data_IF_211167072458
#
_entry.id   IF_211167072458
#
_cell.length_a   1.000
_cell.length_b   1.000
_cell.length_c   1.000
_cell.angle_alpha   90.00
_cell.angle_beta   90.00
_cell.angle_gamma   90.00
#
_symmetry.space_group_name_H-M   'P 1'
#
loop_
_entity.id
_entity.type
_entity.pdbx_description
1 polymer ?
#
# COMPACT_ATOMS: atom_id res chain seq x y z
N UNK A 1 -10.16 -18.51 9.45
CA UNK A 1 -10.46 -17.38 8.57
C UNK A 1 -10.73 -17.39 7.27
N UNK A 2 -9.82 -18.39 6.63
CA UNK A 2 -9.81 -18.39 5.24
C UNK A 2 -10.53 -19.89 4.81
N UNK A 3 -11.80 -19.67 5.38
CA UNK A 3 -12.68 -20.92 5.25
C UNK A 3 -13.82 -20.17 3.65
N UNK A 4 -14.26 -21.53 3.22
CA UNK A 4 -15.52 -21.55 2.16
C UNK A 4 -16.64 -20.62 2.17
N UNK A 5 -17.40 -20.29 1.35
CA UNK A 5 -18.48 -19.52 1.56
C UNK A 5 -19.77 -20.59 2.16
N UNK A 6 -19.02 -21.87 2.17
CA UNK A 6 -20.01 -23.23 2.11
C UNK A 6 -19.95 -23.54 3.60
N UNK A 7 -19.37 -22.95 4.39
CA UNK A 7 -19.17 -23.23 6.06
C UNK A 7 -17.64 -23.07 6.56
N UNK A 8 -17.63 -22.74 7.93
CA UNK A 8 -16.89 -22.65 8.65
C UNK A 8 -15.72 -23.93 8.56
N UNK A 9 -16.37 -25.18 8.59
CA UNK A 9 -15.41 -26.35 8.43
C UNK A 9 -14.96 -27.01 7.04
N UNK A 10 -15.26 -26.01 5.95
CA UNK A 10 -14.51 -26.06 4.70
C UNK A 10 -13.47 -25.25 4.30
N UNK A 11 -12.21 -25.40 4.43
CA UNK A 11 -11.21 -25.01 3.83
C UNK A 11 -11.76 -24.09 2.35
N UNK A 12 -11.23 -23.27 2.35
CA UNK A 12 -11.11 -22.02 0.65
C UNK A 12 -10.16 -23.02 -0.01
N UNK A 13 -10.51 -22.68 -1.28
CA UNK A 13 -10.22 -23.58 -3.02
C UNK A 13 -8.75 -22.92 -3.24
N UNK A 14 -8.20 -22.28 -2.27
CA UNK A 14 -6.57 -21.77 -2.68
C UNK A 14 -6.13 -21.15 -1.58
N UNK A 15 -4.98 -20.97 -1.58
CA UNK A 15 -4.01 -20.31 -0.59
C UNK A 15 -4.14 -19.02 -0.13
N UNK A 16 -4.30 -18.54 1.25
CA UNK A 16 -3.83 -17.77 1.77
C UNK A 16 -2.86 -17.15 2.21
N UNK A 17 -2.57 -15.95 2.02
CA UNK A 17 -1.62 -15.44 1.91
C UNK A 17 -0.99 -14.06 2.57
N UNK A 18 0.73 -14.10 2.72
CA UNK A 18 0.47 -12.40 3.77
C UNK A 18 -0.06 -11.76 4.58
N UNK A 19 -0.59 -12.91 5.63
CA UNK A 19 -1.64 -12.30 6.81
C UNK A 19 -0.98 -11.14 7.84
N UNK A 20 -1.70 -9.89 8.01
CA UNK A 20 -1.36 -8.60 8.71
C UNK A 20 -2.52 -8.90 9.15
N UNK A 21 -2.34 -8.58 11.06
CA UNK A 21 -3.23 -9.00 12.32
C UNK A 21 -3.33 -7.33 12.71
N UNK A 22 -4.79 -6.99 12.54
CA UNK A 22 -4.84 -5.78 13.59
C UNK A 22 -4.10 -5.37 15.35
N UNK A 23 -3.55 -4.68 15.62
CA UNK A 23 -3.14 -4.97 17.06
C UNK A 23 -3.69 -4.96 18.41
N UNK A 24 -4.97 -4.35 17.70
CA UNK A 24 -5.90 -5.57 19.04
C UNK A 24 -6.16 -6.88 18.72
N UNK A 25 -6.13 -7.63 17.92
CA UNK A 25 -6.17 -9.14 17.11
C UNK A 25 -7.86 -8.98 16.77
N UNK A 26 -8.21 -8.18 16.40
CA UNK A 26 -9.96 -8.26 15.92
C UNK A 26 -10.33 -8.53 14.50
N UNK A 27 -9.04 -7.78 13.60
CA UNK A 27 -9.36 -7.84 12.20
C UNK A 27 -7.47 -8.48 11.89
N UNK A 28 -7.87 -9.54 10.98
CA UNK A 28 -6.39 -10.36 10.04
C UNK A 28 -7.31 -9.80 8.92
N UNK A 29 -5.93 -8.99 7.60
CA UNK A 29 -6.55 -9.01 6.47
C UNK A 29 -5.24 -10.08 5.71
N UNK A 30 -5.01 -10.81 4.50
CA UNK A 30 -4.75 -11.25 3.63
C UNK A 30 -4.82 -11.64 2.09
N UNK A 31 -3.92 -12.17 1.49
CA UNK A 31 -4.12 -12.03 0.17
C UNK A 31 -4.48 -13.53 0.09
N UNK A 32 -5.58 -13.78 -0.80
CA UNK A 32 -5.83 -15.39 -1.90
C UNK A 32 -6.41 -15.33 -2.79
N UNK A 33 -6.05 -16.34 -4.04
CA UNK A 33 -6.96 -16.39 -5.19
C UNK A 33 -7.79 -17.37 -5.24
N UNK A 34 -8.58 -17.35 -3.80
CA UNK A 34 -9.45 -18.35 -3.61
C UNK A 34 -10.60 -17.74 -4.21
N UNK A 35 -11.69 -18.81 -4.90
CA UNK A 35 -13.17 -18.15 -5.39
C UNK A 35 -13.55 -18.14 -4.30
N UNK A 36 -13.77 -18.82 -3.53
CA UNK A 36 -14.98 -19.09 -2.35
C UNK A 36 -15.08 -18.80 -1.00
N UNK A 37 -14.34 -17.51 -1.07
CA UNK A 37 -14.12 -16.90 0.24
C UNK A 37 -15.22 -16.26 0.00
N UNK A 38 -15.62 -15.39 -1.25
CA UNK A 38 -16.89 -14.32 -0.78
C UNK A 38 -17.55 -14.83 -2.01
N UNK A 39 -18.93 -14.35 -2.43
CA UNK A 39 -19.72 -14.73 -3.29
C UNK A 39 -19.51 -13.84 -4.56
N UNK A 40 -19.18 -14.63 -5.89
CA UNK A 40 -18.88 -13.18 -7.13
C UNK A 40 -17.52 -13.02 -7.18
N UNK A 41 -16.62 -13.54 -5.99
CA UNK A 41 -15.16 -13.45 -6.82
C UNK A 41 -14.51 -14.06 -7.57
N UNK A 42 -13.91 -14.02 -8.30
CA UNK A 42 -12.98 -14.23 -9.93
C UNK A 42 -11.27 -14.83 -9.40
N UNK A 43 -11.04 -15.19 -10.36
CA UNK A 43 -9.83 -15.52 -10.11
C UNK A 43 -8.19 -14.73 -10.43
N UNK A 44 -8.31 -13.95 -9.47
CA UNK A 44 -7.29 -12.95 -9.60
C UNK A 44 -6.86 -13.16 -7.99
N UNK A 45 -5.56 -12.29 -7.29
CA UNK A 45 -5.40 -12.81 -6.61
C UNK A 45 -6.06 -11.19 -5.82
N UNK A 46 -6.39 -11.37 -4.58
CA UNK A 46 -7.26 -10.47 -3.85
C UNK A 46 -6.94 -10.31 -2.83
N UNK A 47 -7.02 -8.75 -2.15
CA UNK A 47 -7.05 -8.57 -0.41
C UNK A 47 -8.20 -9.21 0.15
N UNK A 48 -8.17 -9.45 1.39
CA UNK A 48 -9.89 -9.38 2.23
C UNK A 48 -9.06 -9.40 3.51
N UNK A 49 -10.34 -9.22 4.40
CA UNK A 49 -10.18 -8.82 5.70
C UNK A 49 -11.25 -9.44 6.51
N UNK A 50 -10.77 -10.06 7.73
CA UNK A 50 -12.10 -11.27 7.88
C UNK A 50 -11.61 -10.57 10.16
N UNK A 51 -12.93 -10.61 10.11
CA UNK A 51 -12.82 -10.43 11.86
C UNK A 51 -12.69 -11.44 12.48
N UNK A 52 -12.46 -11.43 13.45
CA UNK A 52 -11.47 -13.14 14.19
C UNK A 52 -12.60 -13.60 15.29
N UNK A 53 -13.55 -12.69 15.37
CA UNK A 53 -14.40 -12.77 16.32
C UNK A 53 -15.83 -13.63 15.23
N UNK A 54 -16.44 -12.68 14.39
CA UNK A 54 -17.50 -13.18 13.48
C UNK A 54 -16.70 -14.20 12.54
N UNK A 55 -15.82 -14.19 11.93
CA UNK A 55 -14.64 -15.13 11.13
C UNK A 55 -15.88 -14.26 9.85
N UNK A 56 -16.44 -13.19 9.53
CA UNK A 56 -16.84 -12.90 8.35
C UNK A 56 -15.60 -12.41 7.32
N UNK A 57 -16.02 -12.98 6.17
CA UNK A 57 -14.98 -12.14 5.37
C UNK A 57 -15.01 -11.16 4.33
N UNK A 58 -14.51 -10.34 4.21
CA UNK A 58 -14.54 -9.20 3.25
C UNK A 58 -13.56 -9.23 2.36
N UNK A 59 -14.18 -8.80 0.85
CA UNK A 59 -13.12 -8.37 0.06
C UNK A 59 -13.25 -6.95 -0.50
N UNK A 60 -11.46 -6.55 0.36
CA UNK A 60 -11.15 -5.41 0.48
C UNK A 60 -10.40 -4.57 -0.69
N UNK A 61 -9.95 -5.64 -1.96
CA UNK A 61 -9.91 -5.25 -3.18
C UNK A 61 -11.27 -5.25 -4.36
N UNK A 62 -12.31 -5.21 -3.57
CA UNK A 62 -13.38 -4.94 -4.02
C UNK A 62 -13.70 -3.76 -4.95
N UNK A 63 -15.00 -3.43 -6.06
CA UNK A 63 -15.22 -2.41 -6.30
C UNK A 63 -15.80 -1.50 -5.38
N UNK A 64 -15.38 -0.34 -5.45
CA UNK A 64 -16.41 0.78 -4.55
C UNK A 64 -17.78 1.05 -4.79
N UNK A 65 -18.73 -0.33 -5.02
CA UNK A 65 -20.16 0.21 -4.95
C UNK A 65 -21.30 -0.88 -3.77
N UNK A 66 -22.29 0.11 -3.87
CA UNK A 66 -23.25 -0.07 -2.90
C UNK A 66 -23.89 -1.39 -3.05
N UNK A 67 -23.66 -2.00 -4.73
CA UNK A 67 -24.39 -3.34 -4.76
C UNK A 67 -23.68 -4.45 -4.65
N UNK A 68 -24.43 -5.36 -4.01
CA UNK A 68 -24.05 -6.94 -4.13
C UNK A 68 -22.42 -7.57 -5.49
N UNK A 69 -21.57 -6.74 -5.29
CA UNK A 69 -20.74 -7.37 -6.36
C UNK A 69 -20.66 -7.65 -7.34
N UNK A 70 -19.56 -7.12 -8.35
CA UNK A 70 -18.50 -7.94 -8.90
C UNK A 70 -16.92 -7.24 -7.99
N UNK A 71 -15.68 -8.50 -8.16
CA UNK A 71 -14.43 -7.88 -7.63
C UNK A 71 -13.95 -7.01 -8.62
N UNK A 72 -13.32 -6.08 -8.50
CA UNK A 72 -12.79 -5.34 -9.29
C UNK A 72 -11.90 -5.99 -10.87
N UNK A 73 -12.45 -5.34 -11.67
CA UNK A 73 -11.24 -6.04 -12.70
C UNK A 73 -10.19 -5.57 -12.90
N UNK A 74 -9.48 -6.75 -12.96
CA UNK A 74 -7.76 -6.56 -12.83
C UNK A 74 -7.08 -6.30 -11.49
N UNK A 75 -8.00 -6.30 -10.16
CA UNK A 75 -7.45 -6.56 -9.45
C UNK A 75 -6.82 -7.67 -8.91
N UNK A 76 -5.43 -7.62 -9.03
CA UNK A 76 -4.29 -8.41 -8.54
C UNK A 76 -3.32 -7.48 -7.38
N UNK A 77 -3.42 -7.72 -6.43
CA UNK A 77 -2.23 -7.13 -5.74
C UNK A 77 -0.88 -7.49 -6.23
N UNK A 78 -0.61 -6.63 -6.59
CA UNK A 78 1.02 -7.62 -7.68
C UNK A 78 1.86 -7.87 -7.07
N UNK A 79 1.93 -9.26 -7.70
CA UNK A 79 2.61 -10.50 -7.76
C UNK A 79 4.57 -9.98 -7.82
N UNK A 80 4.46 -8.52 -8.07
CA UNK A 80 6.23 -8.26 -8.26
C UNK A 80 6.44 -8.86 -7.07
N UNK A 81 7.67 -9.10 -7.49
CA UNK A 81 8.97 -9.73 -5.89
C UNK A 81 9.26 -8.65 -4.20
N UNK A 82 8.34 -7.63 -4.64
CA UNK A 82 8.59 -6.77 -3.52
C UNK A 82 7.34 -6.33 -3.18
N UNK A 83 6.51 -6.88 -3.89
CA UNK A 83 5.09 -6.62 -2.94
C UNK A 83 4.96 -6.73 -1.20
N UNK A 84 4.65 -6.11 -0.79
CA UNK A 84 4.09 -6.05 0.85
C UNK A 84 2.51 -6.70 0.66
N UNK A 85 2.46 -7.81 1.44
CA UNK A 85 0.80 -8.30 2.03
C UNK A 85 0.19 -6.80 2.52
N UNK A 86 -0.93 -7.04 2.72
CA UNK A 86 -1.72 -6.09 3.63
C UNK A 86 -1.11 -5.06 4.61
N UNK A 87 -1.37 -4.38 5.45
CA UNK A 87 -1.44 -4.08 6.19
C UNK A 87 -2.31 -3.27 7.31
N UNK A 88 -2.52 -3.41 8.66
CA UNK A 88 -3.85 -3.12 9.06
C UNK A 88 -3.48 -2.39 10.19
N UNK A 89 -4.72 -0.95 10.74
CA UNK A 89 -4.16 -0.61 12.26
C UNK A 89 -4.62 -1.27 13.16
N UNK A 90 -4.10 -0.23 14.10
CA UNK A 90 -4.28 -1.47 15.44
C UNK A 90 -5.66 -1.63 16.17
N UNK A 91 -6.70 -0.70 15.51
CA UNK A 91 -8.23 -0.97 15.38
C UNK A 91 -8.91 -1.94 14.51
N UNK A 92 -8.30 -2.38 13.52
CA UNK A 92 -8.66 -2.93 12.62
C UNK A 92 -9.36 -2.10 11.20
N UNK A 93 -9.68 -0.82 11.62
CA UNK A 93 -10.43 -0.01 10.60
C UNK A 93 -9.94 0.21 9.48
N UNK A 94 -8.59 0.24 9.21
CA UNK A 94 -7.78 0.99 8.01
C UNK A 94 -6.84 -0.49 7.47
N UNK A 95 -7.00 -0.50 6.33
CA UNK A 95 -6.07 -1.47 5.26
C UNK A 95 -5.54 -1.29 3.84
N UNK A 96 -4.13 -1.31 4.25
CA UNK A 96 -3.29 -0.16 3.31
C UNK A 96 -2.63 -1.85 2.25
N UNK A 97 -2.57 -1.72 0.93
CA UNK A 97 -2.14 -2.89 -0.12
C UNK A 97 -1.82 -1.68 -0.95
N UNK A 98 -1.42 -2.81 -2.20
CA UNK A 98 -0.68 -2.44 -3.73
C UNK A 98 -1.66 -3.46 -4.42
N UNK A 99 -2.27 -2.62 -5.45
CA UNK A 99 -2.73 -3.38 -6.39
C UNK A 99 -2.46 -2.88 -7.67
N UNK A 100 -2.75 -2.97 -9.40
CA UNK A 100 -2.79 -3.06 -10.49
C UNK A 100 -4.18 -2.26 -10.82
N UNK A 101 -5.43 -2.48 -10.16
CA UNK A 101 -6.87 -2.31 -9.99
C UNK A 101 -6.93 -1.16 -10.87
N UNK A 102 -8.00 -1.01 -11.82
CA UNK A 102 -7.88 0.20 -12.54
C UNK A 102 -9.25 1.15 -11.53
N UNK A 103 -9.95 0.02 -11.34
CA UNK A 103 -11.58 0.29 -10.95
C UNK A 103 -11.71 0.48 -9.42
N UNK A 104 -10.46 0.18 -8.46
CA UNK A 104 -10.97 0.10 -7.03
C UNK A 104 -11.41 1.29 -6.66
N UNK A 105 -11.40 2.85 -7.09
CA UNK A 105 -12.43 3.62 -6.62
C UNK A 105 -13.11 4.40 -7.55
N UNK A 106 -14.37 5.12 -7.36
CA UNK A 106 -14.64 5.67 -8.47
C UNK A 106 -13.82 6.87 -8.92
N UNK A 107 -13.69 6.79 -10.36
CA UNK A 107 -13.13 7.91 -11.47
C UNK A 107 -12.21 8.19 -11.72
N UNK A 108 -11.06 7.02 -11.11
CA UNK A 108 -10.21 6.84 -11.30
C UNK A 108 -9.27 6.92 -12.62
N UNK A 109 -8.51 8.21 -13.20
CA UNK A 109 -7.77 7.99 -14.17
C UNK A 109 -6.04 7.70 -14.30
N UNK A 110 -5.38 8.24 -15.45
CA UNK A 110 -4.07 7.78 -15.07
C UNK A 110 -3.52 6.67 -15.69
N UNK A 111 -2.70 6.29 -15.82
CA UNK A 111 -1.95 4.89 -16.45
C UNK A 111 -2.36 3.41 -15.46
N UNK A 112 -2.45 2.34 -16.10
CA UNK A 112 -2.43 1.73 -15.63
C UNK A 112 -1.22 0.84 -15.00
N UNK A 113 -0.92 1.20 -14.11
CA UNK A 113 -0.04 0.65 -12.95
C UNK A 113 0.28 -0.13 -11.55
N UNK A 114 0.84 -0.59 -10.76
CA UNK A 114 0.39 -1.02 -9.40
C UNK A 114 0.69 0.45 -8.72
N UNK A 115 -0.41 0.20 -7.64
CA UNK A 115 -0.56 1.81 -6.91
C UNK A 115 -0.87 1.10 -5.74
N UNK A 116 -0.64 2.27 -4.52
CA UNK A 116 -1.04 1.63 -3.42
C UNK A 116 -2.60 2.52 -2.54
N UNK A 117 -3.13 2.04 -2.22
CA UNK A 117 -4.96 2.00 -1.92
C UNK A 117 -5.01 2.27 -0.37
N UNK A 118 -5.37 2.61 0.37
CA UNK A 118 -5.72 2.76 1.88
C UNK A 118 -7.35 2.39 1.70
N UNK A 119 -7.95 0.94 2.33
CA UNK A 119 -9.74 0.80 2.67
C UNK A 119 -9.79 1.24 3.73
N UNK A 120 -10.92 1.30 4.49
CA UNK A 120 -11.66 2.36 5.32
C UNK A 120 -13.22 1.34 5.51
N UNK A 121 -12.43 0.13 6.46
CA UNK A 121 -13.58 -0.46 6.96
C UNK A 121 -15.04 0.13 7.34
N UNK A 122 -15.30 1.15 7.61
CA UNK A 122 -16.27 1.76 8.60
C UNK A 122 -17.00 2.13 7.08
N UNK A 123 -16.85 3.00 5.64
CA UNK A 123 -17.38 2.93 4.78
C UNK A 123 -17.62 2.31 3.51
N UNK A 124 -16.24 1.30 3.58
CA UNK A 124 -16.18 0.23 3.00
C UNK A 124 -15.82 0.45 1.83
N UNK A 125 -15.04 1.34 1.53
CA UNK A 125 -14.56 2.36 0.22
C UNK A 125 -12.53 1.83 0.61
N UNK A 126 -12.06 1.83 -0.98
CA UNK A 126 -10.36 2.56 -1.24
C UNK A 126 -10.50 3.54 -1.49
N UNK A 127 -9.13 4.17 -1.25
CA UNK A 127 -9.00 5.57 -1.69
C UNK A 127 -7.52 5.48 -2.21
N UNK A 128 -7.32 6.10 -3.49
CA UNK A 128 -5.63 5.99 -4.00
C UNK A 128 -4.85 6.88 -2.78
N UNK A 129 -3.81 6.47 -2.58
CA UNK A 129 -2.81 6.96 -1.78
C UNK A 129 -1.81 7.17 -2.43
N UNK A 130 -1.31 6.29 -3.50
CA UNK A 130 -0.32 7.18 -4.64
C UNK A 130 -0.28 8.01 -6.05
N UNK A 131 -1.90 8.48 -5.47
CA UNK A 131 -2.46 9.66 -6.56
C UNK A 131 -0.84 10.70 -6.81
N UNK A 132 -1.19 11.06 -8.30
CA UNK A 132 -0.04 12.76 -8.42
C UNK A 132 -0.60 13.66 -7.96
N UNK A 133 0.43 14.78 -7.55
CA UNK A 133 0.44 15.80 -6.59
C UNK A 133 -0.82 17.04 -6.72
N UNK A 134 -1.29 16.86 -8.46
CA UNK A 134 -2.08 17.66 -8.85
C UNK A 134 -3.86 17.00 -8.64
N UNK A 135 -4.13 15.61 -8.73
CA UNK A 135 -5.54 15.35 -9.26
C UNK A 135 -5.22 13.77 -7.58
N UNK A 136 -6.03 13.76 -6.75
CA UNK A 136 -6.33 12.78 -6.30
C UNK A 136 -6.84 11.50 -6.88
N UNK A 137 -7.21 11.92 -8.03
CA UNK A 137 -7.93 11.05 -8.98
C UNK A 137 -7.19 9.91 -9.76
N UNK A 138 -6.04 10.61 -10.38
CA UNK A 138 -4.94 10.68 -10.85
C UNK A 138 -4.06 10.04 -10.75
N UNK A 139 -3.42 8.13 -10.78
CA UNK A 139 -2.79 7.19 -10.40
C UNK A 139 -1.08 7.74 -10.95
N UNK A 140 -0.09 7.71 -10.23
CA UNK A 140 0.95 8.31 -10.48
C UNK A 140 1.55 7.67 -11.40
N UNK A 141 2.77 8.15 -12.23
CA UNK A 141 3.01 7.72 -13.65
C UNK A 141 4.02 6.64 -13.50
N UNK A 142 4.12 6.15 -11.97
CA UNK A 142 5.14 4.86 -12.08
C UNK A 142 4.35 3.90 -11.16
N UNK A 143 5.03 2.73 -10.72
CA UNK A 143 5.00 1.99 -9.56
C UNK A 143 5.00 2.34 -8.62
N UNK A 144 3.91 1.93 -7.38
CA UNK A 144 3.78 2.17 -6.33
C UNK A 144 3.60 0.86 -5.38
N UNK A 145 4.89 0.58 -4.39
CA UNK A 145 4.13 -1.05 -3.97
C UNK A 145 4.83 -0.38 -2.34
N UNK A 146 4.90 -1.55 -1.79
CA UNK A 146 5.42 -2.39 -0.16
C UNK A 146 4.98 -1.07 0.54
N UNK A 147 3.23 -1.28 0.96
CA UNK A 147 2.87 0.29 1.92
C UNK A 147 2.65 -0.27 3.48
N UNK A 148 2.98 0.39 4.13
CA UNK A 148 2.66 0.31 5.63
C UNK A 148 2.14 1.45 6.55
N UNK A 149 1.48 1.36 7.55
CA UNK A 149 0.90 2.33 8.06
C UNK A 149 0.76 2.48 9.51
N UNK A 150 0.81 3.81 10.18
CA UNK A 150 0.77 4.10 11.28
C UNK A 150 -0.27 2.84 12.32
N UNK A 151 -0.32 2.81 13.48
CA UNK A 151 -1.33 2.22 14.34
C UNK A 151 -2.44 2.53 14.30
N UNK A 152 -3.03 4.27 14.56
CA UNK A 152 -3.89 4.91 14.09
C UNK A 152 -4.33 4.88 12.66
N UNK A 153 -3.64 4.08 11.76
CA UNK A 153 -3.34 4.46 10.39
C UNK A 153 -3.86 5.59 9.61
N UNK A 154 -3.04 6.71 10.13
CA UNK A 154 -3.05 7.87 9.51
C UNK A 154 -2.10 8.36 8.68
N UNK A 155 -0.78 7.59 9.03
CA UNK A 155 0.47 7.78 8.31
C UNK A 155 0.87 6.57 7.10
N UNK A 156 0.77 6.85 6.51
CA UNK A 156 1.48 5.60 5.14
C UNK A 156 2.41 5.66 4.41
N UNK A 157 3.66 5.01 4.57
CA UNK A 157 4.64 4.57 3.89
C UNK A 157 4.67 3.80 3.30
N UNK A 158 5.48 4.41 1.45
CA UNK A 158 5.16 3.34 0.42
C UNK A 158 6.63 3.46 -0.61
N UNK A 159 6.92 2.24 -1.23
CA UNK A 159 7.85 2.56 -2.40
C UNK A 159 6.91 3.44 -3.26
N UNK A 160 7.87 3.91 -3.96
CA UNK A 160 7.21 4.42 -5.57
C UNK A 160 8.53 4.83 -6.50
N UNK A 161 8.27 4.24 -7.77
CA UNK A 161 9.38 4.83 -8.65
C UNK A 161 8.71 6.29 -9.60
N UNK A 162 7.44 6.62 -9.07
CA UNK A 162 7.01 7.66 -9.69
C UNK A 162 7.75 8.90 -9.77
N UNK A 163 7.15 10.04 -10.97
CA UNK A 163 8.46 11.33 -10.90
C UNK A 163 7.12 12.29 -10.33
N UNK A 164 5.73 12.25 -10.37
CA UNK A 164 4.33 12.94 -9.83
C UNK A 164 3.57 12.88 -8.80
N UNK A 165 4.36 11.94 -7.48
CA UNK A 165 3.65 12.18 -5.95
C UNK A 165 3.98 13.72 -5.55
N UNK A 166 4.96 14.41 -5.56
CA UNK A 166 5.66 15.59 -5.04
C UNK A 166 5.70 16.50 -6.34
N UNK A 167 5.00 17.67 -6.24
CA UNK A 167 5.21 18.90 -6.57
C UNK A 167 6.73 18.70 -7.22
N UNK A 168 6.94 19.26 -8.26
CA UNK A 168 8.59 19.65 -8.77
C UNK A 168 9.18 18.39 -8.03
N UNK A 169 9.28 17.50 -8.18
CA UNK A 169 10.13 16.34 -7.84
C UNK A 169 10.97 15.89 -8.71
N UNK A 170 12.12 15.89 -8.65
CA UNK A 170 13.07 15.56 -9.28
C UNK A 170 14.20 14.68 -9.04
N UNK A 171 15.31 14.32 -9.71
CA UNK A 171 16.22 13.45 -9.08
C UNK A 171 16.51 12.21 -10.08
N UNK A 172 16.52 10.92 -9.21
CA UNK A 172 16.50 9.54 -9.67
C UNK A 172 15.47 9.07 -10.02
N UNK A 173 15.48 7.60 -10.68
CA UNK A 173 14.28 7.48 -10.79
C UNK A 173 13.58 5.83 -10.66
N UNK A 174 14.77 5.85 -9.91
CA UNK A 174 14.35 3.99 -8.97
C UNK A 174 13.10 4.24 -7.92
N UNK A 175 12.69 3.22 -7.00
CA UNK A 175 12.05 3.20 -6.24
C UNK A 175 12.91 4.37 -4.71
N UNK A 176 11.87 5.19 -4.12
CA UNK A 176 11.93 5.85 -3.23
C UNK A 176 10.98 5.66 -2.20
N UNK A 177 11.21 6.54 -0.94
CA UNK A 177 10.23 6.44 0.28
C UNK A 177 9.20 7.59 0.56
N UNK A 178 8.35 7.24 0.38
CA UNK A 178 7.38 8.58 0.43
C UNK A 178 6.33 8.19 1.69
N UNK A 179 5.95 8.92 2.10
CA UNK A 179 5.26 9.30 3.37
C UNK A 179 3.84 10.30 2.67
N UNK A 180 2.52 9.70 3.39
CA UNK A 180 1.17 9.83 2.77
C UNK A 180 0.58 10.67 4.17
N UNK A 181 0.09 11.32 4.47
CA UNK A 181 -0.86 12.29 5.32
C UNK A 181 -2.44 11.99 4.98
N UNK A 182 -3.03 10.91 5.89
CA UNK A 182 -4.84 11.11 5.33
C UNK A 182 -5.38 11.99 5.63
N UNK A 183 -5.11 12.73 6.50
CA UNK A 183 -5.51 14.16 7.21
C UNK A 183 -5.38 15.19 6.44
N UNK A 184 -4.25 14.92 6.10
CA UNK A 184 -3.93 16.24 4.88
C UNK A 184 -4.68 16.50 3.73
N UNK A 185 -4.64 17.61 2.79
CA UNK A 185 -5.28 17.67 1.92
C UNK A 185 -4.39 17.41 0.86
N UNK A 186 -5.37 16.85 -0.24
CA UNK A 186 -4.40 15.89 -1.35
C UNK A 186 -3.49 16.08 -1.91
N UNK A 187 -3.37 18.20 -2.35
CA UNK A 187 -1.62 18.20 -2.85
C UNK A 187 -0.74 18.34 -1.83
N UNK A 188 -1.03 18.37 -0.49
CA UNK A 188 0.08 18.57 0.27
C UNK A 188 0.44 17.00 0.99
N UNK A 189 -1.15 16.15 0.66
CA UNK A 189 -1.02 14.83 1.55
C UNK A 189 0.65 14.07 1.46
N UNK A 190 0.96 14.11 0.58
CA UNK A 190 2.31 12.74 0.19
C UNK A 190 3.62 13.89 0.07
N UNK A 191 4.94 13.45 0.99
CA UNK A 191 5.78 14.13 0.75
C UNK A 191 7.31 12.85 0.85
N UNK A 192 8.42 13.41 0.02
CA UNK A 192 9.59 12.50 -0.37
C UNK A 192 10.22 12.25 0.77
N UNK A 193 10.81 11.15 1.57
CA UNK A 193 11.61 10.95 2.55
C UNK A 193 12.81 10.40 2.43
N UNK A 194 13.24 10.03 1.22
CA UNK A 194 14.07 9.70 0.94
C UNK A 194 14.96 10.83 -0.21
N UNK A 195 14.60 11.85 0.40
CA UNK A 195 15.11 12.57 -0.09
C UNK A 195 16.39 13.04 -0.26
N UNK A 196 17.65 14.22 -1.29
CA UNK A 196 18.82 14.23 -0.93
C UNK A 196 19.00 15.36 -0.12
N UNK A 197 20.00 15.59 0.58
CA UNK A 197 20.03 17.07 1.14
C UNK A 197 20.44 18.57 -0.25
N UNK A 198 19.74 18.21 -1.15
CA UNK A 198 20.01 19.44 -2.34
C UNK A 198 18.46 20.01 -2.50
N UNK A 199 17.51 19.31 -1.85
CA UNK A 199 16.18 19.46 -1.39
C UNK A 199 15.16 18.63 -1.05
N UNK A 200 14.58 19.22 -0.66
CA UNK A 200 12.90 17.94 -0.22
C UNK A 200 12.87 17.16 -1.10
N UNK A 201 12.44 17.61 -2.24
CA UNK A 201 11.84 16.94 -3.55
C UNK A 201 12.64 16.47 -4.45
N UNK A 202 13.97 16.70 -4.04
CA UNK A 202 14.98 15.98 -4.62
C UNK A 202 15.13 14.65 -4.54
N UNK A 203 14.53 13.12 -5.31
CA UNK A 203 14.91 11.76 -4.93
C UNK A 203 16.27 11.18 -5.46
N UNK A 204 16.58 10.31 -4.40
CA UNK A 204 17.53 9.65 -4.27
C UNK A 204 18.33 8.78 -5.26
N UNK A 205 19.62 8.85 -5.74
CA UNK A 205 20.34 8.45 -6.66
C UNK A 205 20.06 6.66 -6.95
N UNK A 206 19.13 5.80 -6.40
CA UNK A 206 18.71 4.83 -6.26
C UNK A 206 18.17 4.12 -5.48
N UNK A 207 18.04 3.05 -5.45
CA UNK A 207 16.50 2.69 -4.47
C UNK A 207 16.60 2.20 -3.24
N UNK A 208 15.40 2.51 -2.38
CA UNK A 208 15.31 2.12 -1.40
C UNK A 208 14.49 1.67 -0.99
N UNK A 209 14.39 0.37 -0.40
CA UNK A 209 14.12 -0.62 0.57
C UNK A 209 14.12 -1.13 2.00
N UNK A 210 13.36 -1.95 2.00
CA UNK A 210 12.77 -2.54 3.56
C UNK A 210 12.26 -1.83 4.98
N UNK A 211 11.28 -0.82 4.25
CA UNK A 211 11.11 0.01 5.06
C UNK A 211 10.32 -0.76 6.47
N UNK A 212 10.20 0.06 7.58
CA UNK A 212 10.07 -0.30 9.06
C UNK A 212 9.12 0.77 9.55
N UNK A 213 8.43 1.61 9.50
CA UNK A 213 7.44 2.53 10.17
C UNK A 213 7.15 2.47 11.84
N UNK A 214 7.78 3.36 12.76
CA UNK A 214 7.42 3.20 14.08
C UNK A 214 5.78 3.28 14.42
N UNK A 215 5.25 2.54 15.30
CA UNK A 215 3.50 2.99 15.20
C UNK A 215 3.00 3.78 15.42
N UNK A 216 3.71 5.05 16.14
CA UNK A 216 3.03 6.36 15.78
C UNK A 216 2.77 7.19 14.82
N UNK A 217 3.86 6.48 13.56
CA UNK A 217 4.31 6.68 12.53
C UNK A 217 5.20 8.09 12.00
N UNK A 218 5.69 8.65 13.45
CA UNK A 218 6.57 9.48 13.66
C UNK A 218 8.35 9.16 13.27
N UNK A 219 8.96 7.79 13.17
CA UNK A 219 10.06 7.42 12.66
C UNK A 219 9.91 6.18 11.85
N UNK A 220 10.55 6.39 10.48
CA UNK A 220 10.97 5.39 9.91
C UNK A 220 12.24 4.80 9.52
N UNK A 221 12.71 3.48 9.29
CA UNK A 221 13.86 2.98 9.18
C UNK A 221 13.81 2.32 7.56
N UNK A 222 14.44 2.88 6.43
CA UNK A 222 14.42 2.16 5.55
C UNK A 222 16.37 1.57 4.89
N UNK A 223 16.79 0.61 4.05
CA UNK A 223 18.07 0.58 2.99
C UNK A 223 17.73 1.29 2.10
N UNK A 224 19.35 1.67 1.68
CA UNK A 224 19.36 2.04 0.34
C UNK A 224 21.12 2.06 -0.32
N UNK A 225 20.79 1.59 -0.81
CA UNK A 225 22.50 1.92 -1.82
C UNK A 225 22.57 3.25 -2.36
N UNK A 226 22.21 4.32 -2.10
CA UNK A 226 21.92 5.75 -2.86
C UNK A 226 23.38 6.17 -2.38
N UNK A 227 23.87 6.91 -3.19
CA UNK A 227 25.57 7.44 -2.58
C UNK A 227 25.37 8.76 -2.51
N UNK A 228 23.80 9.64 -2.25
CA UNK A 228 23.62 11.25 -2.34
C UNK A 228 22.80 11.40 -1.01
N UNK A 229 22.40 10.13 -0.46
CA UNK A 229 21.35 10.14 0.53
C UNK A 229 21.97 11.89 2.10
N UNK A 230 23.19 11.43 2.36
CA UNK A 230 23.96 12.47 3.23
C UNK A 230 24.88 12.81 2.65
N UNK A 231 25.58 14.10 3.07
CA UNK A 231 26.76 14.82 2.29
C UNK A 231 27.90 14.00 2.93
N UNK A 232 29.11 13.81 1.66
CA UNK A 232 30.12 13.18 2.04
C UNK A 232 29.99 11.72 2.64
N UNK A 233 28.94 10.95 2.66
CA UNK A 233 28.87 9.67 2.86
C UNK A 233 29.36 9.32 1.95
N UNK A 234 30.87 9.03 1.37
CA UNK A 234 31.70 7.63 0.31
C UNK A 234 30.99 6.78 0.70
N UNK A 235 29.89 6.12 -0.18
CA UNK A 235 30.00 4.59 0.30
C UNK A 235 30.65 4.04 -0.98
N UNK A 236 30.89 2.39 -0.58
CA UNK A 236 30.89 1.43 -1.60
C UNK A 236 29.65 1.39 -2.40
N UNK A 237 29.55 1.76 -3.64
CA UNK A 237 28.25 1.56 -4.49
C UNK A 237 28.00 -0.15 -4.34
N UNK A 238 26.58 -0.02 -4.67
CA UNK A 238 26.03 -1.14 -4.23
C UNK A 238 25.79 -2.36 -3.00
N UNK A 239 26.20 -1.22 -1.48
CA UNK A 239 25.86 -1.92 -0.14
C UNK A 239 24.68 -0.84 0.20
N UNK A 240 24.18 -1.73 0.60
CA UNK A 240 22.90 -1.45 1.70
C UNK A 240 23.32 -0.20 2.49
N UNK A 241 22.89 0.62 3.18
CA UNK A 241 22.93 1.72 4.50
C UNK A 241 21.85 1.47 4.71
N UNK A 242 21.63 1.54 6.58
CA UNK A 242 20.36 1.61 7.20
C UNK A 242 20.48 3.17 7.42
N UNK A 243 19.45 3.54 7.19
CA UNK A 243 18.38 5.19 7.35
C UNK A 243 17.83 5.37 7.96
N UNK A 244 17.65 6.26 9.04
CA UNK A 244 15.89 6.80 9.80
C UNK A 244 15.96 8.37 8.87
N UNK A 245 14.40 8.52 9.34
CA UNK A 245 14.30 9.73 8.94
C UNK A 245 12.92 9.54 10.36
N UNK A 246 12.94 11.44 10.75
CA UNK A 246 12.30 11.74 11.76
C UNK A 246 11.39 12.98 11.03
#
# INVERSE_FOLDING_TARGET
VSHSTEGLAVSSNAEALQPALSGDGSVVAFTSTATDLVFGDLYFTDVFAAGTAALDVELVSGLSSFLPWPAATGSAPSSTAYASGPTVSEDGRFAVFSSGAIDLAPGLSGPASENVYLWDAFTRRARLVSHAFDDARRRSDGNSASAYLSADGRWIYHQSSSSDLVEGSTGGTDYNVYLWDRDAPAASATRLVSHTPAGANVRSNSVCRWMSPSADGRYISYTSDSTDLVPGLGGEPLLFQLYQWD
#
